data_IF_271535846782
#
_entry.id   IF_271535846782
#
_cell.length_a   1.000
_cell.length_b   1.000
_cell.length_c   1.000
_cell.angle_alpha   90.00
_cell.angle_beta   90.00
_cell.angle_gamma   90.00
#
_symmetry.space_group_name_H-M   'P 1'
#
loop_
_entity.id
_entity.type
_entity.pdbx_description
1 polymer ?
#
# COMPACT_ATOMS: atom_id res chain seq x y z
N UNK A 1 -24.44 -17.84 -13.92
CA UNK A 1 -23.36 -17.42 -14.53
C UNK A 1 -22.79 -16.37 -14.13
N UNK A 2 -23.45 -15.19 -13.63
CA UNK A 2 -23.08 -13.97 -13.01
C UNK A 2 -22.65 -13.93 -11.69
N UNK A 3 -22.76 -14.80 -10.96
CA UNK A 3 -22.44 -15.13 -9.67
C UNK A 3 -20.66 -15.82 -9.51
N UNK A 4 -20.75 -16.28 -10.51
CA UNK A 4 -19.21 -17.37 -10.63
C UNK A 4 -18.26 -16.39 -11.48
N UNK A 5 -18.63 -15.40 -12.75
CA UNK A 5 -18.36 -14.13 -12.72
C UNK A 5 -17.77 -13.07 -12.04
N UNK A 6 -18.39 -12.81 -10.93
CA UNK A 6 -18.73 -12.18 -9.45
C UNK A 6 -17.57 -12.38 -8.81
N UNK A 7 -17.83 -13.59 -8.57
CA UNK A 7 -16.52 -14.68 -7.46
C UNK A 7 -15.42 -14.56 -8.54
N UNK A 8 -14.84 -14.75 -9.51
CA UNK A 8 -13.99 -14.83 -9.77
C UNK A 8 -13.46 -12.77 -10.08
N UNK A 9 -13.95 -11.95 -10.49
CA UNK A 9 -13.57 -10.81 -10.56
C UNK A 9 -13.20 -10.12 -8.96
N UNK A 10 -13.90 -10.30 -8.05
CA UNK A 10 -13.75 -10.18 -6.69
C UNK A 10 -12.50 -10.46 -6.02
N UNK A 11 -11.88 -12.51 -6.99
CA UNK A 11 -10.96 -13.05 -6.15
C UNK A 11 -9.57 -11.70 -7.45
N UNK A 12 -9.76 -11.82 -8.46
CA UNK A 12 -9.04 -11.52 -9.07
C UNK A 12 -8.72 -9.87 -8.87
N UNK A 13 -9.23 -9.15 -8.26
CA UNK A 13 -9.17 -7.87 -7.80
C UNK A 13 -8.39 -7.89 -6.90
N UNK A 14 -9.10 -8.61 -5.73
CA UNK A 14 -7.83 -9.12 -4.20
C UNK A 14 -7.03 -9.52 -4.00
N UNK A 15 -6.56 -10.23 -5.70
CA UNK A 15 -4.75 -10.79 -5.85
C UNK A 15 -3.91 -9.80 -6.64
N UNK A 16 -4.70 -9.12 -7.18
CA UNK A 16 -3.72 -7.90 -7.92
C UNK A 16 -3.38 -6.79 -6.94
N UNK A 17 -4.18 -6.00 -5.61
CA UNK A 17 -4.34 -5.19 -5.37
C UNK A 17 -2.77 -5.55 -4.16
N UNK A 18 -2.78 -6.92 -3.72
CA UNK A 18 -1.45 -7.66 -3.37
C UNK A 18 -0.38 -7.60 -3.98
N UNK A 19 -0.65 -7.32 -5.59
CA UNK A 19 0.97 -7.11 -6.23
C UNK A 19 1.33 -5.68 -5.76
N UNK A 20 0.65 -4.60 -5.76
CA UNK A 20 0.59 -3.46 -5.42
C UNK A 20 1.50 -3.05 -4.56
N UNK A 21 3.03 -2.31 -4.90
CA UNK A 21 4.02 -2.16 -4.29
C UNK A 21 3.49 -1.49 -2.77
N UNK A 22 3.90 -1.23 -2.07
CA UNK A 22 3.81 -0.96 -0.45
C UNK A 22 3.83 0.44 -0.97
N UNK A 23 4.88 1.08 -1.51
CA UNK A 23 5.36 2.83 -2.10
C UNK A 23 4.01 2.97 -2.62
N UNK A 24 3.29 2.56 -3.60
CA UNK A 24 2.21 3.20 -4.33
C UNK A 24 1.10 3.25 -3.66
N UNK A 25 1.29 2.19 -2.49
CA UNK A 25 -0.26 2.06 -1.61
C UNK A 25 -0.04 3.64 -0.33
N UNK A 26 1.53 3.85 -0.16
CA UNK A 26 1.49 5.05 0.68
C UNK A 26 1.52 6.33 -0.24
N UNK A 27 2.00 6.44 -1.31
CA UNK A 27 1.60 7.63 -2.22
C UNK A 27 0.13 7.82 -2.50
N UNK A 28 -0.46 7.10 -2.73
CA UNK A 28 -2.06 6.83 -2.69
C UNK A 28 -2.54 7.49 -1.83
N UNK A 29 -2.23 7.07 -0.55
CA UNK A 29 -2.25 7.80 0.43
C UNK A 29 -2.20 9.53 0.70
N UNK A 30 -0.95 9.57 0.37
CA UNK A 30 -0.43 11.13 0.88
C UNK A 30 -1.29 12.12 -0.12
N UNK A 31 -1.70 11.80 -1.35
CA UNK A 31 -2.16 12.72 -2.56
C UNK A 31 -3.79 12.32 -2.21
N UNK A 32 -4.09 12.01 -1.21
CA UNK A 32 -5.79 12.11 -0.58
C UNK A 32 -5.63 13.38 0.53
N UNK A 33 -4.64 13.89 1.16
CA UNK A 33 -4.15 14.78 2.02
C UNK A 33 -4.58 16.18 1.58
N UNK A 34 -5.36 16.72 1.66
CA UNK A 34 -5.80 18.11 1.09
C UNK A 34 -4.43 19.46 1.36
N UNK A 35 -4.55 19.15 2.94
CA UNK A 35 -3.94 20.35 3.57
C UNK A 35 -2.06 20.03 3.42
N UNK A 36 -1.82 20.84 2.67
CA UNK A 36 -0.04 20.95 2.42
C UNK A 36 0.85 20.85 3.15
N UNK A 37 0.49 21.04 4.41
CA UNK A 37 1.58 21.04 5.56
C UNK A 37 1.47 19.67 6.03
N UNK A 38 0.21 18.88 6.64
CA UNK A 38 0.08 17.39 6.72
C UNK A 38 0.73 16.53 5.71
N UNK A 39 0.37 17.28 3.90
CA UNK A 39 1.01 16.34 3.53
C UNK A 39 2.59 16.17 3.24
N UNK A 40 2.84 17.26 3.28
CA UNK A 40 4.55 17.24 3.68
C UNK A 40 4.92 16.40 5.14
N UNK A 41 4.67 16.50 6.19
CA UNK A 41 4.70 15.88 7.18
C UNK A 41 4.76 14.34 7.07
N UNK A 42 3.38 14.07 6.57
CA UNK A 42 3.45 12.59 6.37
C UNK A 42 3.89 11.98 5.28
N UNK A 43 4.57 12.66 4.29
CA UNK A 43 5.71 12.54 3.27
C UNK A 43 6.80 12.12 3.71
N UNK A 44 7.40 13.06 4.80
CA UNK A 44 8.69 13.12 5.63
C UNK A 44 8.47 11.63 6.64
N UNK A 45 7.44 11.36 7.27
CA UNK A 45 7.08 10.15 7.74
C UNK A 45 7.58 8.90 7.13
N UNK A 46 6.63 9.03 6.14
CA UNK A 46 6.63 7.16 5.41
C UNK A 46 7.73 7.26 4.52
N UNK A 47 8.80 8.00 4.24
CA UNK A 47 10.18 7.79 3.87
C UNK A 47 10.95 8.14 4.94
N UNK A 48 10.72 8.41 5.84
CA UNK A 48 12.12 8.91 6.73
C UNK A 48 12.15 7.06 7.09
N UNK A 49 13.69 6.68 6.93
CA UNK A 49 14.02 5.14 7.72
C UNK A 49 13.89 5.26 9.27
N UNK A 50 12.56 4.40 9.39
CA UNK A 50 12.84 3.72 11.08
C UNK A 50 13.79 2.86 11.88
N UNK A 51 13.85 2.67 12.50
CA UNK A 51 14.42 1.83 13.16
C UNK A 51 13.73 0.28 12.59
N UNK A 52 15.15 -0.28 11.97
CA UNK A 52 14.52 -1.69 11.45
C UNK A 52 13.60 -2.89 12.25
N UNK A 53 12.14 -2.73 12.07
CA UNK A 53 11.59 -3.83 13.16
C UNK A 53 12.00 -5.39 12.67
N UNK A 54 13.14 -6.02 13.48
CA UNK A 54 13.15 -7.62 13.06
C UNK A 54 12.33 -8.06 13.44
N UNK A 55 10.95 -8.01 12.78
CA UNK A 55 9.75 -9.40 13.01
C UNK A 55 9.74 -10.69 12.10
N UNK A 56 9.52 -11.43 12.28
CA UNK A 56 9.58 -12.44 11.00
C UNK A 56 8.41 -12.58 10.10
N UNK A 57 7.59 -11.42 9.90
CA UNK A 57 6.76 -10.90 9.19
C UNK A 57 6.76 -9.42 8.27
N UNK A 58 8.10 -8.94 8.49
CA UNK A 58 8.29 -8.33 7.83
C UNK A 58 8.85 -8.40 6.31
N UNK A 59 7.99 -8.51 5.17
CA UNK A 59 8.58 -8.84 4.25
C UNK A 59 9.49 -7.54 3.66
N UNK A 60 11.01 -7.66 3.94
CA UNK A 60 11.58 -6.58 3.65
C UNK A 60 12.61 -7.50 2.71
N UNK A 61 12.25 -7.87 1.80
CA UNK A 61 12.48 -8.24 0.39
C UNK A 61 12.95 -7.25 -0.56
N UNK A 62 13.95 -6.54 -0.43
CA UNK A 62 14.79 -6.04 -1.97
C UNK A 62 14.32 -7.19 -3.20
N UNK A 63 13.21 -6.78 -3.92
CA UNK A 63 13.11 -6.96 -5.50
C UNK A 63 12.45 -6.12 -5.84
#
# INVERSE_FOLDING_TARGET
>A
VKDVLYHLYVTARGNLQRLVPKEIRILKYLLTIEDPKQQLSALKDAFTPGDELEGNDVDCLYT
#
